data_IF_618615259094
#
_entry.id   IF_618615259094
#
_cell.length_a   1.000
_cell.length_b   1.000
_cell.length_c   1.000
_cell.angle_alpha   90.00
_cell.angle_beta   90.00
_cell.angle_gamma   90.00
#
_symmetry.space_group_name_H-M   'P 1'
#
loop_
_entity.id
_entity.type
_entity.pdbx_description
1 polymer ?
#
# COMPACT_ATOMS: atom_id res chain seq x y z
N UNK A 1 -11.90 -15.18 3.30
CA UNK A 1 -10.29 -14.62 2.72
C UNK A 1 -9.47 -15.42 4.47
N UNK A 2 -7.85 -15.61 3.27
CA UNK A 2 -6.96 -16.03 4.49
C UNK A 2 -6.50 -14.34 4.73
N UNK A 3 -6.22 -14.17 6.10
CA UNK A 3 -5.76 -12.84 5.89
C UNK A 3 -4.05 -12.93 6.44
N UNK A 4 -3.08 -12.31 6.38
CA UNK A 4 -1.32 -12.58 7.15
C UNK A 4 -0.56 -10.97 8.00
N UNK A 5 -0.81 -10.86 8.81
CA UNK A 5 -0.11 -9.74 9.15
C UNK A 5 1.28 -9.42 9.00
N UNK A 6 1.60 -8.33 8.04
CA UNK A 6 2.76 -7.79 7.74
C UNK A 6 4.22 -8.00 9.10
N UNK A 7 3.44 -7.89 10.12
CA UNK A 7 4.16 -7.89 11.43
C UNK A 7 3.66 -8.94 12.73
N UNK A 8 4.64 -9.50 12.85
CA UNK A 8 4.07 -10.73 13.80
C UNK A 8 2.95 -10.11 15.16
N UNK A 9 3.73 -8.95 15.31
CA UNK A 9 3.05 -8.12 16.71
C UNK A 9 1.91 -7.73 16.71
N UNK A 10 1.07 -7.87 15.46
CA UNK A 10 0.20 -6.99 14.29
C UNK A 10 -1.52 -7.58 14.25
N UNK A 11 -1.53 -8.80 15.11
CA UNK A 11 -2.51 -10.48 15.14
C UNK A 11 -3.23 -9.09 15.35
N UNK A 12 -4.42 -8.79 14.55
CA UNK A 12 -5.81 -8.46 14.65
C UNK A 12 -6.92 -9.52 14.42
N UNK A 13 -8.13 -9.30 14.70
CA UNK A 13 -9.27 -10.21 14.83
C UNK A 13 -9.81 -10.61 13.54
N UNK A 14 -10.40 -11.66 13.05
CA UNK A 14 -10.42 -12.01 11.29
C UNK A 14 -11.70 -10.92 11.07
N UNK A 15 -12.50 -10.91 12.15
CA UNK A 15 -14.20 -10.32 11.60
C UNK A 15 -13.84 -8.89 11.57
N UNK A 16 -13.00 -8.18 12.55
CA UNK A 16 -12.41 -7.01 12.12
C UNK A 16 -12.00 -6.59 10.84
N UNK A 17 -10.77 -7.76 10.49
CA UNK A 17 -9.54 -7.43 9.59
C UNK A 17 -11.17 -7.80 7.95
N UNK A 18 -11.97 -8.87 7.66
CA UNK A 18 -13.14 -9.15 7.04
C UNK A 18 -13.91 -7.67 6.52
N UNK A 19 -14.64 -6.77 7.91
CA UNK A 19 -15.07 -5.70 7.58
C UNK A 19 -14.01 -4.94 7.08
N UNK A 20 -13.13 -4.57 7.98
CA UNK A 20 -12.15 -2.97 7.03
C UNK A 20 -12.02 -3.53 5.21
N UNK A 21 -11.51 -4.96 5.52
CA UNK A 21 -11.29 -5.36 4.10
C UNK A 21 -12.12 -4.90 2.91
N UNK A 22 -13.45 -5.42 3.20
CA UNK A 22 -14.93 -4.96 2.63
C UNK A 22 -15.20 -3.26 2.18
N UNK A 23 -14.78 -2.95 3.35
CA UNK A 23 -15.51 -1.12 3.24
C UNK A 23 -13.90 -0.56 2.89
N UNK A 24 -12.75 -1.38 2.34
CA UNK A 24 -11.26 -0.56 2.00
C UNK A 24 -11.30 -0.05 0.94
N UNK A 25 -10.91 1.15 0.56
CA UNK A 25 -11.22 2.25 -0.52
C UNK A 25 -10.05 1.50 -1.60
N UNK A 26 -10.26 1.41 -2.64
CA UNK A 26 -9.40 0.32 -3.53
C UNK A 26 -8.45 1.26 -4.10
N UNK A 27 -7.71 1.14 -4.37
CA UNK A 27 -6.13 1.97 -5.35
C UNK A 27 -5.35 1.32 -5.87
N UNK A 28 -5.42 0.21 -6.18
CA UNK A 28 -5.05 -0.89 -7.19
C UNK A 28 -4.94 -2.31 -6.46
N UNK A 29 -3.55 -2.41 -6.71
CA UNK A 29 -2.86 -3.69 -5.47
C UNK A 29 -3.06 -3.10 -4.13
N UNK A 30 -3.65 -2.05 -3.62
CA UNK A 30 -3.89 -1.85 -1.91
C UNK A 30 -5.15 -1.33 -2.06
N UNK A 31 -5.38 -1.63 -1.16
CA UNK A 31 -6.86 -0.72 -0.23
C UNK A 31 -6.50 -0.30 1.30
N UNK A 32 -6.82 0.45 1.56
CA UNK A 32 -6.85 1.19 2.66
C UNK A 32 -8.65 1.08 3.40
N UNK A 33 -8.19 0.18 4.31
CA UNK A 33 -8.83 0.77 5.55
C UNK A 33 -9.30 1.43 6.20
N UNK A 34 -9.90 1.89 7.78
CA UNK A 34 -10.04 2.54 8.61
C UNK A 34 -8.96 2.52 9.26
N UNK A 35 -8.22 1.92 9.94
CA UNK A 35 -7.02 1.21 10.33
C UNK A 35 -5.92 0.72 10.00
N UNK A 36 -5.86 -0.30 8.83
CA UNK A 36 -5.17 -1.23 8.22
C UNK A 36 -4.92 -0.60 6.81
N UNK A 37 -3.69 -0.89 6.07
CA UNK A 37 -3.73 -1.12 4.89
C UNK A 37 -3.32 -2.67 4.31
N UNK A 38 -3.99 -2.79 3.32
CA UNK A 38 -4.17 -4.13 2.89
C UNK A 38 -3.23 -4.37 1.50
N UNK A 39 -2.38 -5.29 1.49
CA UNK A 39 -2.32 -6.29 -0.22
C UNK A 39 -2.76 -7.44 -0.41
N UNK A 40 -3.66 -7.16 -1.44
CA UNK A 40 -4.55 -8.28 -1.86
C UNK A 40 -3.07 -9.06 -2.47
N UNK A 41 -2.47 -10.36 -2.51
CA UNK A 41 -1.88 -11.55 -2.64
C UNK A 41 -2.84 -12.56 -3.31
N UNK A 42 -2.16 -13.23 -4.26
CA UNK A 42 -2.75 -14.61 -5.13
C UNK A 42 -2.61 -15.42 -3.59
N UNK A 43 -2.12 -15.64 -3.00
CA UNK A 43 -2.01 -16.63 -1.96
C UNK A 43 -2.62 -16.11 -0.98
N UNK A 44 -4.16 -14.79 -0.86
CA UNK A 44 -4.29 -14.38 0.56
C UNK A 44 -4.22 -12.75 0.30
N UNK A 45 -4.84 -11.98 1.79
CA UNK A 45 -4.04 -10.81 1.79
C UNK A 45 -3.23 -10.65 3.00
N UNK A 46 -2.53 -9.63 2.48
CA UNK A 46 -1.29 -9.30 3.82
C UNK A 46 -1.90 -7.99 4.06
N UNK A 47 -1.98 -7.63 5.43
CA UNK A 47 -2.49 -6.56 6.23
C UNK A 47 -1.08 -5.92 7.01
N UNK A 48 -1.26 -4.13 7.22
CA UNK A 48 0.15 -3.56 8.03
C UNK A 48 -1.27 -2.24 8.60
N UNK A 49 -1.19 -2.37 9.84
CA UNK A 49 -2.09 -1.54 10.66
C UNK A 49 -1.00 -0.24 10.81
N UNK A 50 -1.98 0.91 10.67
CA UNK A 50 -1.28 2.52 10.25
C UNK A 50 -0.41 2.71 11.42
N UNK A 51 -0.69 2.20 12.67
CA UNK A 51 -0.03 2.40 14.06
C UNK A 51 1.32 1.65 13.25
N UNK A 52 1.69 0.66 13.01
CA UNK A 52 2.92 0.03 12.75
C UNK A 52 3.93 0.93 11.41
N UNK A 53 3.34 1.64 10.55
CA UNK A 53 3.75 2.60 9.90
C UNK A 53 4.56 3.53 10.05
N UNK A 54 5.97 3.77 9.70
CA UNK A 54 6.44 4.58 10.07
C UNK A 54 6.86 6.16 9.17
N UNK A 55 6.82 5.71 7.77
CA UNK A 55 6.84 6.47 6.50
C UNK A 55 6.37 5.95 5.13
N UNK A 56 5.94 6.42 4.68
CA UNK A 56 5.13 6.69 3.83
C UNK A 56 5.62 7.79 2.12
N UNK A 57 5.78 6.75 1.00
CA UNK A 57 5.65 7.99 -0.16
C UNK A 57 5.50 7.16 -1.56
N UNK A 58 5.18 7.94 -2.34
CA UNK A 58 5.15 8.05 -3.57
C UNK A 58 6.30 7.17 -4.68
N UNK A 59 6.33 6.21 -5.26
CA UNK A 59 7.63 5.64 -6.20
C UNK A 59 6.87 5.72 -7.64
N UNK A 60 7.36 6.07 -8.68
CA UNK A 60 7.17 6.42 -10.53
C UNK A 60 8.36 5.27 -10.63
N UNK A 61 8.04 4.56 -11.72
CA UNK A 61 8.73 3.63 -12.23
C UNK A 61 8.42 3.54 -14.04
N UNK A 62 9.36 4.19 -14.83
CA UNK A 62 9.31 4.00 -16.18
C UNK A 62 9.69 2.59 -16.69
N UNK A 63 8.01 1.96 -16.87
CA UNK A 63 8.71 0.94 -17.72
C UNK A 63 7.98 0.70 -19.13
N UNK A 64 9.52 0.39 -19.87
CA UNK A 64 10.07 0.65 -20.94
C UNK A 64 9.55 -0.86 -21.73
N UNK A 65 8.54 -0.97 -23.05
CA UNK A 65 8.14 -2.00 -23.59
C UNK A 65 8.54 -2.05 -24.78
N UNK A 66 9.69 -2.58 -25.83
CA UNK A 66 9.90 -3.09 -26.91
C UNK A 66 8.52 -3.37 -27.47
N UNK A 67 7.94 -3.16 -28.56
CA UNK A 67 6.71 -3.55 -29.32
C UNK A 67 7.04 -4.23 -30.32
N UNK A 68 6.28 -4.78 -30.90
CA UNK A 68 6.47 -5.49 -32.53
C UNK A 68 7.04 -3.96 -33.44
N UNK A 69 6.19 -2.80 -33.44
CA UNK A 69 6.26 -1.46 -34.30
C UNK A 69 7.26 -0.33 -33.21
N UNK A 70 7.35 -0.92 -32.47
CA UNK A 70 8.05 0.39 -31.50
C UNK A 70 8.42 0.01 -30.56
N UNK A 71 8.31 1.28 -29.71
CA UNK A 71 8.97 1.49 -28.43
C UNK A 71 7.77 2.54 -27.84
N UNK A 72 7.07 1.67 -26.75
CA UNK A 72 6.30 2.53 -25.30
C UNK A 72 6.84 2.90 -24.15
N UNK A 73 6.74 3.46 -23.68
CA UNK A 73 6.79 3.94 -22.00
C UNK A 73 5.25 4.18 -21.61
N UNK A 74 5.82 3.25 -20.16
CA UNK A 74 4.49 3.05 -19.45
C UNK A 74 5.00 3.43 -18.12
N UNK A 75 4.22 4.67 -17.14
CA UNK A 75 4.34 4.98 -15.97
C UNK A 75 4.04 3.74 -15.07
N UNK A 76 4.59 3.55 -13.96
CA UNK A 76 3.80 2.17 -13.19
C UNK A 76 3.88 3.18 -11.51
N UNK A 77 3.12 3.43 -10.99
CA UNK A 77 3.00 4.15 -9.45
C UNK A 77 3.43 2.76 -8.49
N UNK A 78 3.67 2.97 -7.48
CA UNK A 78 3.75 2.58 -6.71
C UNK A 78 4.10 3.23 -5.07
N UNK A 79 2.80 2.55 -3.76
CA UNK A 79 2.72 3.83 -2.62
C UNK A 79 3.98 2.40 -1.67
N UNK A 80 4.78 3.10 -1.20
CA UNK A 80 6.11 2.43 -0.49
C UNK A 80 5.87 3.39 0.79
N UNK A 81 5.74 2.05 1.50
CA UNK A 81 5.47 1.98 3.07
C UNK A 81 6.78 1.45 3.74
N UNK A 82 7.14 2.37 5.17
CA UNK A 82 8.02 1.33 5.56
C UNK A 82 7.38 0.66 7.12
N UNK A 83 7.40 0.10 7.75
CA UNK A 83 7.07 -0.26 9.22
C UNK A 83 8.03 0.02 9.88
N UNK A 84 7.97 -0.06 11.27
CA UNK A 84 8.44 -0.28 12.72
C UNK A 84 9.28 -1.21 12.37
N UNK A 85 9.54 -1.65 11.78
CA UNK A 85 10.48 -3.33 11.26
C UNK A 85 11.34 -2.74 10.19
N UNK A 86 11.58 -1.46 9.82
CA UNK A 86 12.37 -0.96 9.22
C UNK A 86 12.23 -1.24 7.70
N UNK A 87 11.11 -2.22 7.70
CA UNK A 87 11.34 -2.98 6.37
C UNK A 87 10.17 -2.36 5.13
N UNK A 88 10.24 -2.40 4.23
CA UNK A 88 9.60 -1.07 2.84
C UNK A 88 8.87 -3.02 2.38
N UNK A 89 7.60 -2.12 2.09
CA UNK A 89 6.58 -2.92 1.65
C UNK A 89 6.16 -2.26 0.33
N UNK A 90 5.82 -2.80 -1.02
CA UNK A 90 5.68 -1.89 -2.30
C UNK A 90 4.26 -2.34 -2.64
N UNK A 91 3.07 -1.49 -2.54
CA UNK A 91 1.65 -1.73 -3.60
C UNK A 91 1.78 -1.10 -4.44
N UNK A 92 1.47 -1.52 -5.82
CA UNK A 92 0.83 -0.82 -6.71
C UNK A 92 -0.47 -0.35 -7.21
N UNK A 93 -0.15 1.24 -7.56
CA UNK A 93 -1.58 1.68 -7.24
C UNK A 93 -1.50 2.15 -9.06
N UNK A 94 -2.82 2.74 -9.53
CA UNK A 94 -3.66 2.81 -10.54
C UNK A 94 -3.05 3.83 -11.12
N UNK A 95 -2.88 4.93 -10.28
CA UNK A 95 -2.23 6.40 -10.87
C UNK A 95 -1.49 7.16 -9.94
N UNK A 96 -0.79 8.49 -10.47
CA UNK A 96 -0.29 9.48 -9.17
C UNK A 96 -1.07 9.90 -8.46
N UNK A 97 -2.47 10.47 -9.32
CA UNK A 97 -3.32 10.66 -7.87
C UNK A 97 -3.83 9.82 -7.01
N UNK A 98 -3.91 8.71 -7.50
CA UNK A 98 -4.27 7.64 -6.64
C UNK A 98 -3.72 7.47 -5.67
N UNK A 99 -2.17 7.49 -5.97
CA UNK A 99 -1.13 7.53 -5.08
C UNK A 99 -1.17 8.60 -4.27
N UNK A 100 -1.34 9.96 -4.40
CA UNK A 100 -1.26 11.10 -3.27
C UNK A 100 -2.79 11.03 -2.61
N UNK A 101 -4.04 10.17 -2.83
CA UNK A 101 -5.13 10.29 -2.18
C UNK A 101 -4.58 9.09 -1.35
N UNK A 102 -4.23 8.19 -1.44
CA UNK A 102 -3.52 6.64 -0.68
C UNK A 102 -2.74 8.01 0.55
N UNK A 103 -2.09 8.68 0.70
CA UNK A 103 -0.84 9.08 1.36
C UNK A 103 -1.73 10.33 2.09
N UNK A 104 -2.87 10.86 1.89
CA UNK A 104 -3.51 11.33 2.26
C UNK A 104 -4.45 10.94 3.29
N UNK A 105 -4.78 9.81 2.93
CA UNK A 105 -5.47 9.25 4.13
C UNK A 105 -4.51 8.56 5.03
N UNK A 106 -3.21 8.09 4.53
CA UNK A 106 -2.36 7.53 5.52
C UNK A 106 -1.87 8.86 6.40
N UNK A 107 -1.92 10.05 6.22
CA UNK A 107 -1.49 10.99 6.89
C UNK A 107 -2.36 11.56 7.95
N UNK A 108 -3.71 11.46 7.58
CA UNK A 108 -5.14 11.84 8.15
C UNK A 108 -5.02 10.51 9.24
N UNK A 109 -4.89 9.76 9.21
CA UNK A 109 -5.38 8.42 10.16
C UNK A 109 -3.81 8.31 10.97
N UNK A 110 -3.01 8.29 10.43
CA UNK A 110 -1.75 8.61 11.19
C UNK A 110 -0.60 9.85 11.24
N UNK A 111 -1.55 10.54 12.08
CA UNK A 111 -0.47 12.03 12.19
C UNK A 111 1.27 12.05 12.18
N UNK A 112 1.31 10.40 13.31
CA UNK A 112 3.33 10.53 13.41
C UNK A 112 3.74 9.78 12.05
N UNK A 113 2.79 9.65 10.69
CA UNK A 113 3.45 9.19 9.72
C UNK A 113 4.59 10.15 8.87
N UNK A 114 5.95 9.82 8.71
CA UNK A 114 6.54 10.78 7.29
C UNK A 114 6.37 10.54 6.58
N UNK A 115 5.96 11.37 5.21
CA UNK A 115 5.33 12.07 4.15
C UNK A 115 6.18 11.80 3.66
N UNK A 116 7.00 11.24 2.35
CA UNK A 116 8.36 11.71 1.67
C UNK A 116 9.44 10.82 1.64
N UNK A 117 9.70 10.56 0.72
CA UNK A 117 11.05 9.90 0.31
C UNK A 117 12.25 10.17 0.92
N UNK A 118 12.56 9.20 2.28
CA UNK A 118 13.64 9.32 2.61
C UNK A 118 14.97 8.45 2.50
N UNK A 119 16.28 8.57 2.08
CA UNK A 119 17.26 7.82 1.27
C UNK A 119 18.06 7.16 3.39
#
# INVERSE_FOLDING_TARGET
>A
MKFKPELSTAVLERQLLDREFSAAWEAGRVRLGESCLFFPKFSGTTYLPYSQIVNAYLRQEEVNANLCCGRANFDQFFLMVRGTDGQLRRGQVLSKEKGKEALALLAAANPAIEIGYHP
#
